data_IF_152475306002
#
_entry.id   IF_152475306002
#
_cell.length_a   1.000
_cell.length_b   1.000
_cell.length_c   1.000
_cell.angle_alpha   90.00
_cell.angle_beta   90.00
_cell.angle_gamma   90.00
#
_symmetry.space_group_name_H-M   'P 1'
#
loop_
_entity.id
_entity.type
_entity.pdbx_description
1 polymer ?
#
# COMPACT_ATOMS: atom_id res chain seq x y z
N UNK A 1 20.10 -3.21 13.72
CA UNK A 1 21.10 -2.01 15.02
C UNK A 1 20.76 -0.79 15.04
N UNK A 2 20.12 0.19 14.26
CA UNK A 2 19.80 1.56 14.20
C UNK A 2 18.62 1.46 15.32
N UNK A 3 17.64 0.78 15.37
CA UNK A 3 16.42 0.74 16.15
C UNK A 3 16.36 0.81 17.42
N UNK A 4 17.55 0.19 17.73
CA UNK A 4 17.94 -0.57 19.16
C UNK A 4 19.30 0.46 19.44
N UNK A 5 19.53 1.28 19.10
CA UNK A 5 20.70 2.19 18.94
C UNK A 5 19.54 3.94 19.28
N UNK A 6 18.84 3.93 18.22
CA UNK A 6 18.46 5.40 18.94
C UNK A 6 17.16 5.02 20.01
N UNK A 7 16.52 3.51 20.57
CA UNK A 7 15.75 3.44 21.40
C UNK A 7 16.84 3.89 22.76
N UNK A 8 17.85 3.42 22.83
CA UNK A 8 19.02 3.82 24.03
C UNK A 8 19.29 5.01 23.96
N UNK A 9 19.58 5.61 22.82
CA UNK A 9 19.72 7.34 23.16
C UNK A 9 18.65 7.87 23.62
N UNK A 10 17.43 7.73 23.11
CA UNK A 10 16.14 8.18 23.98
C UNK A 10 15.75 7.76 25.30
N UNK A 11 16.53 6.62 25.88
CA UNK A 11 15.96 5.98 26.94
C UNK A 11 17.27 6.98 27.86
N UNK A 12 18.56 6.97 27.50
CA UNK A 12 19.81 8.07 27.99
C UNK A 12 19.48 8.93 28.20
N UNK A 13 18.79 9.70 27.35
CA UNK A 13 18.53 11.08 27.46
C UNK A 13 17.45 11.19 28.45
N UNK A 14 16.40 10.32 28.45
CA UNK A 14 15.40 10.41 30.13
C UNK A 14 16.28 10.50 31.34
N UNK A 15 17.09 9.54 31.29
CA UNK A 15 17.87 9.46 32.28
C UNK A 15 18.86 10.39 32.89
N UNK A 16 19.54 10.92 32.09
CA UNK A 16 20.47 12.12 32.10
C UNK A 16 19.55 13.43 32.73
N UNK A 17 18.54 13.71 32.38
CA UNK A 17 17.51 14.99 32.04
C UNK A 17 17.06 14.50 33.24
N UNK A 18 16.63 13.38 33.95
CA UNK A 18 15.53 13.00 35.29
C UNK A 18 16.97 13.24 36.61
N UNK A 19 18.05 12.50 35.77
CA UNK A 19 19.03 12.02 37.37
C UNK A 19 19.69 14.08 37.36
N UNK A 20 20.53 14.56 36.54
CA UNK A 20 21.04 15.82 36.80
C UNK A 20 20.69 17.24 36.06
N UNK A 21 19.63 17.07 35.55
CA UNK A 21 19.54 18.21 34.42
C UNK A 21 18.91 19.34 35.23
N UNK A 22 18.72 20.61 34.60
CA UNK A 22 18.57 21.79 35.55
C UNK A 22 17.30 22.32 34.95
N UNK A 23 17.05 23.17 36.00
CA UNK A 23 15.42 23.87 36.59
C UNK A 23 15.32 24.83 35.69
N UNK A 24 15.93 25.16 34.38
CA UNK A 24 15.62 25.99 33.42
C UNK A 24 14.38 25.84 32.27
N UNK A 25 13.54 26.36 32.28
CA UNK A 25 11.87 26.07 31.65
C UNK A 25 12.29 25.84 30.11
N UNK A 26 13.36 26.61 29.40
CA UNK A 26 13.70 26.19 28.05
C UNK A 26 14.15 24.62 27.31
N UNK A 27 15.22 24.64 28.70
CA UNK A 27 15.77 23.14 28.53
C UNK A 27 14.63 21.99 28.73
N UNK A 28 13.77 22.15 29.55
CA UNK A 28 12.87 21.68 30.25
C UNK A 28 12.19 21.17 28.57
N UNK A 29 11.19 22.51 28.05
CA UNK A 29 10.22 22.58 26.55
C UNK A 29 11.27 21.54 25.63
N UNK A 30 12.73 22.03 25.40
CA UNK A 30 13.39 21.72 23.72
C UNK A 30 13.86 20.26 23.83
N UNK A 31 14.04 19.73 25.33
CA UNK A 31 14.22 18.10 24.97
C UNK A 31 12.60 17.62 25.20
N UNK A 32 11.80 17.85 25.95
CA UNK A 32 10.20 17.61 25.51
C UNK A 32 10.09 17.47 23.97
N UNK A 33 10.38 18.30 24.11
CA UNK A 33 9.42 18.57 22.25
C UNK A 33 10.39 17.73 21.66
N UNK A 34 11.74 17.33 21.41
CA UNK A 34 12.62 16.60 20.60
C UNK A 34 12.41 14.77 21.13
N UNK A 35 11.84 14.80 22.55
CA UNK A 35 11.81 13.63 22.79
C UNK A 35 10.14 13.35 22.29
N UNK A 36 9.44 14.24 22.11
CA UNK A 36 8.21 14.11 21.79
C UNK A 36 8.13 13.56 20.13
N UNK A 37 9.10 14.31 19.34
CA UNK A 37 9.27 14.04 18.01
C UNK A 37 9.57 12.54 17.75
N UNK A 38 10.75 12.18 18.55
CA UNK A 38 11.09 10.85 18.59
C UNK A 38 9.81 9.85 18.65
N UNK A 39 9.50 10.40 19.42
CA UNK A 39 8.07 9.09 20.34
C UNK A 39 6.93 9.06 18.34
N UNK A 40 6.39 10.29 18.00
CA UNK A 40 5.72 10.56 16.57
C UNK A 40 6.39 9.84 15.87
N UNK A 41 7.35 10.16 14.82
CA UNK A 41 8.37 9.59 14.22
C UNK A 41 8.47 7.65 14.44
N UNK A 42 8.35 7.42 15.39
CA UNK A 42 8.55 5.91 15.97
C UNK A 42 7.34 4.98 15.75
N UNK A 43 5.96 5.87 16.19
CA UNK A 43 4.65 5.32 15.97
C UNK A 43 4.19 5.62 14.38
N UNK A 44 4.37 7.02 13.34
CA UNK A 44 3.70 6.72 12.34
C UNK A 44 4.77 5.72 11.78
N UNK A 45 6.07 5.24 11.65
CA UNK A 45 7.02 3.96 11.05
C UNK A 45 6.11 2.60 11.52
N UNK A 46 5.62 2.33 12.50
CA UNK A 46 5.44 1.54 13.27
C UNK A 46 3.70 1.26 12.63
N UNK A 47 3.09 2.27 12.78
CA UNK A 47 1.60 2.36 11.83
C UNK A 47 1.44 2.05 10.28
N UNK A 48 2.72 2.48 9.92
CA UNK A 48 3.07 2.59 8.20
C UNK A 48 3.68 1.38 8.30
N UNK A 49 4.38 0.77 8.95
CA UNK A 49 4.85 -0.73 8.62
C UNK A 49 3.56 -1.92 8.47
N UNK A 50 2.50 -1.49 9.59
CA UNK A 50 1.18 -2.68 9.69
C UNK A 50 0.45 -2.12 8.64
N UNK A 51 0.40 -1.49 7.83
CA UNK A 51 -0.37 -0.80 6.90
C UNK A 51 0.11 -1.14 5.49
N UNK A 52 1.26 -1.17 4.92
CA UNK A 52 2.61 -1.50 4.02
C UNK A 52 3.14 -2.40 3.77
N UNK A 53 3.81 -2.95 4.77
CA UNK A 53 5.03 -3.79 5.42
C UNK A 53 6.18 -3.16 5.00
N UNK A 54 6.72 -1.92 5.03
CA UNK A 54 7.39 -1.10 4.36
C UNK A 54 8.25 0.00 4.80
N UNK A 55 7.65 -0.10 5.95
CA UNK A 55 7.56 1.41 6.73
C UNK A 55 6.96 2.71 6.08
N UNK A 56 7.24 4.01 6.13
CA UNK A 56 7.23 5.13 5.84
C UNK A 56 7.74 5.30 4.31
N UNK A 57 6.91 4.98 3.37
CA UNK A 57 7.04 5.04 1.86
C UNK A 57 6.01 6.00 1.14
N UNK A 58 6.44 5.71 0.12
CA UNK A 58 5.56 6.84 -1.01
C UNK A 58 3.44 6.35 -0.86
N UNK A 59 3.53 4.86 -0.91
CA UNK A 59 2.54 4.44 -0.56
C UNK A 59 1.64 4.74 0.34
N UNK A 60 2.54 5.04 1.77
CA UNK A 60 1.90 6.09 2.36
C UNK A 60 1.75 7.26 2.64
N UNK A 61 2.59 7.79 2.07
CA UNK A 61 1.59 9.45 1.03
C UNK A 61 0.89 9.96 0.43
N UNK A 62 1.24 8.57 -0.93
CA UNK A 62 0.09 8.82 -1.34
C UNK A 62 -1.47 8.21 -0.72
N UNK A 63 -1.37 7.50 -0.33
CA UNK A 63 -2.94 7.13 0.78
C UNK A 63 -3.32 8.14 1.69
N UNK A 64 -2.24 9.14 2.70
CA UNK A 64 -2.71 10.00 3.09
C UNK A 64 -3.31 11.52 2.74
N UNK A 65 -2.61 11.56 1.48
CA UNK A 65 -3.23 12.61 0.38
C UNK A 65 -4.07 12.53 -0.56
N UNK A 66 -4.69 11.08 -0.76
CA UNK A 66 -5.88 10.55 -1.56
C UNK A 66 -7.23 10.72 -0.55
N UNK A 67 -8.09 10.63 -1.39
CA UNK A 67 -9.54 9.83 -0.34
C UNK A 67 -9.63 8.29 0.25
N UNK A 68 -9.37 8.82 1.27
CA UNK A 68 -9.72 6.90 1.96
C UNK A 68 -11.45 6.34 1.83
N UNK A 69 -12.72 7.18 0.73
CA UNK A 69 -13.35 6.35 0.65
C UNK A 69 -13.53 5.07 -0.30
N UNK A 70 -14.13 4.11 0.70
CA UNK A 70 -13.94 2.41 -0.06
C UNK A 70 -12.43 1.75 0.13
N UNK A 71 -11.59 2.47 1.70
CA UNK A 71 -10.34 1.74 2.27
C UNK A 71 -10.89 1.32 3.30
N UNK A 72 -11.77 0.46 3.46
CA UNK A 72 -12.12 0.01 4.83
C UNK A 72 -12.01 0.16 6.25
N UNK A 73 -11.30 2.00 6.10
CA UNK A 73 -10.59 2.49 7.22
C UNK A 73 -11.93 2.52 8.73
N UNK A 74 -13.44 2.17 8.84
CA UNK A 74 -14.02 2.21 9.63
C UNK A 74 -13.48 1.56 10.94
N UNK A 75 -12.88 -0.04 10.89
CA UNK A 75 -12.73 -0.86 12.07
C UNK A 75 -11.70 0.27 12.71
N UNK A 76 -10.67 0.74 11.78
CA UNK A 76 -9.55 1.47 12.75
C UNK A 76 -9.60 2.45 13.44
N UNK A 77 -10.74 3.52 13.52
CA UNK A 77 -11.53 4.34 14.03
C UNK A 77 -11.06 4.11 15.31
N UNK A 78 -11.59 2.84 16.04
CA UNK A 78 -11.68 2.81 17.70
C UNK A 78 -10.09 2.42 18.30
N UNK A 79 -9.72 1.95 17.33
CA UNK A 79 -7.63 1.61 17.70
C UNK A 79 -7.29 2.91 17.76
N UNK A 80 -7.31 3.56 16.78
CA UNK A 80 -6.60 5.17 16.66
C UNK A 80 -6.94 6.10 17.51
N UNK A 81 -8.19 6.54 18.05
CA UNK A 81 -8.70 6.65 19.16
C UNK A 81 -7.52 6.38 20.71
N UNK A 82 -7.78 5.09 20.80
CA UNK A 82 -6.52 4.37 21.82
C UNK A 82 -5.70 4.74 21.81
N UNK A 83 -5.56 4.65 20.43
CA UNK A 83 -3.11 5.39 19.64
C UNK A 83 -3.57 6.79 20.12
N UNK A 84 -4.29 7.63 20.66
CA UNK A 84 -3.72 8.93 20.38
C UNK A 84 -4.31 9.42 22.09
N UNK A 85 -5.28 8.43 22.66
CA UNK A 85 -5.50 8.35 24.27
C UNK A 85 -3.75 8.36 24.92
N UNK A 86 -3.39 6.89 24.25
CA UNK A 86 -1.98 6.19 24.59
C UNK A 86 -1.04 7.11 24.58
N UNK A 87 -1.03 8.11 23.25
CA UNK A 87 0.02 8.94 23.00
C UNK A 87 0.43 10.58 24.41
N UNK A 88 -1.35 10.86 24.27
CA UNK A 88 -1.49 12.03 25.06
C UNK A 88 -0.72 11.36 26.96
N UNK A 89 -1.42 9.83 26.92
CA UNK A 89 -0.69 9.32 28.61
C UNK A 89 0.69 9.59 28.43
N UNK A 90 1.57 8.92 27.19
CA UNK A 90 2.49 8.85 27.20
C UNK A 90 3.51 10.08 27.60
N UNK A 91 3.12 11.41 26.42
CA UNK A 91 3.37 12.79 26.99
C UNK A 91 3.03 13.51 28.19
N UNK A 92 2.46 13.26 29.05
CA UNK A 92 2.32 13.28 30.52
C UNK A 92 2.60 12.77 31.44
N UNK A 93 2.91 11.86 31.58
CA UNK A 93 4.00 10.79 32.19
C UNK A 93 5.32 10.78 31.46
N UNK A 94 6.08 11.18 30.63
CA UNK A 94 7.20 12.08 30.34
C UNK A 94 7.10 13.68 30.85
N UNK A 95 6.30 14.14 30.55
CA UNK A 95 6.46 16.03 30.72
C UNK A 95 6.18 15.83 32.58
N UNK A 96 5.81 14.46 33.11
CA UNK A 96 5.78 14.38 34.74
C UNK A 96 7.31 13.90 35.62
N UNK A 97 7.75 12.95 34.30
CA UNK A 97 8.84 12.23 35.13
C UNK A 97 10.11 13.81 34.52
N UNK A 98 10.25 14.44 33.88
CA UNK A 98 10.90 15.41 33.45
C UNK A 98 10.71 16.64 34.28
N UNK A 99 9.21 16.60 35.18
CA UNK A 99 9.32 17.55 36.52
C UNK A 99 9.63 17.45 37.47
N UNK A 100 9.16 15.97 37.78
CA UNK A 100 9.29 15.50 39.24
C UNK A 100 10.48 16.29 39.60
N UNK A 101 11.50 16.05 39.05
CA UNK A 101 12.94 16.77 39.69
C UNK A 101 13.26 18.30 39.56
N UNK A 102 12.41 18.63 39.79
CA UNK A 102 12.58 20.28 39.80
C UNK A 102 13.47 21.45 41.07
N UNK A 103 13.86 20.82 41.73
CA UNK A 103 14.16 21.24 42.75
C UNK A 103 15.96 20.87 43.39
N UNK A 104 16.52 20.31 42.07
CA UNK A 104 17.89 20.49 42.35
C UNK A 104 18.62 21.88 41.40
N UNK A 105 20.25 22.17 41.56
CA UNK A 105 21.09 22.84 41.10
C UNK A 105 21.30 23.12 40.14
N UNK A 106 21.03 24.44 39.14
CA UNK A 106 21.41 24.07 37.83
C UNK A 106 22.81 23.12 37.28
N UNK A 107 22.62 22.53 36.74
CA UNK A 107 23.80 21.50 35.60
C UNK A 107 23.15 22.19 34.34
N UNK A 108 23.37 23.05 33.46
CA UNK A 108 23.56 23.53 32.02
C UNK A 108 23.60 22.34 31.33
N UNK A 109 25.20 21.66 31.68
CA UNK A 109 26.03 20.73 31.07
C UNK A 109 25.31 19.25 30.65
N UNK A 110 24.71 19.07 32.11
CA UNK A 110 23.47 17.37 32.12
C UNK A 110 22.20 17.64 30.66
N UNK A 111 21.62 19.04 31.19
CA UNK A 111 20.33 19.45 30.11
C UNK A 111 21.04 19.80 28.79
N UNK A 112 21.69 20.34 28.31
CA UNK A 112 22.58 20.31 27.11
C UNK A 112 23.29 19.14 26.86
N UNK A 113 23.34 17.68 27.32
CA UNK A 113 24.23 16.44 26.77
C UNK A 113 22.73 15.59 26.96
N UNK A 114 21.67 16.06 27.76
CA UNK A 114 20.22 15.19 27.57
C UNK A 114 19.70 15.48 26.41
N UNK A 115 19.52 16.80 26.14
CA UNK A 115 19.39 17.61 24.53
C UNK A 115 19.76 16.84 23.63
N UNK A 116 21.59 17.37 23.25
CA UNK A 116 21.83 16.11 22.42
C UNK A 116 21.81 14.95 22.30
N UNK A 117 21.68 14.12 22.93
CA UNK A 117 21.19 12.45 23.45
C UNK A 117 19.69 12.25 22.68
N UNK A 118 18.64 13.58 22.68
CA UNK A 118 17.61 13.27 22.06
C UNK A 118 17.63 13.88 20.90
N UNK A 119 18.52 14.81 20.47
CA UNK A 119 18.57 14.74 18.85
C UNK A 119 19.22 13.79 18.40
N UNK A 120 20.39 12.66 18.44
CA UNK A 120 20.91 12.17 18.41
C UNK A 120 20.05 11.22 18.53
N UNK A 121 19.16 10.59 19.26
CA UNK A 121 17.76 9.27 19.16
C UNK A 121 17.08 9.64 17.74
N UNK A 122 16.67 10.72 17.60
CA UNK A 122 15.68 11.35 16.49
C UNK A 122 16.75 11.05 14.81
N UNK A 123 17.84 11.21 15.12
CA UNK A 123 19.01 11.03 13.60
C UNK A 123 18.86 9.51 13.60
N UNK A 124 19.70 9.20 14.72
CA UNK A 124 19.51 7.39 14.96
C UNK A 124 18.53 6.58 14.33
N UNK A 125 17.00 7.43 14.21
CA UNK A 125 15.81 6.43 13.62
C UNK A 125 15.39 6.13 12.49
N UNK A 126 15.11 5.08 12.24
CA UNK A 126 14.70 4.64 10.76
C UNK A 126 13.45 5.75 10.20
N UNK A 127 12.58 6.28 10.82
CA UNK A 127 11.67 6.68 11.19
C UNK A 127 12.17 8.00 10.15
N UNK A 128 13.21 8.52 10.74
CA UNK A 128 14.13 10.00 10.41
C UNK A 128 14.26 9.60 8.97
N UNK A 129 14.89 8.23 8.68
CA UNK A 129 15.74 8.20 7.79
C UNK A 129 14.54 8.03 6.41
N UNK A 130 13.91 7.53 6.74
CA UNK A 130 12.65 7.17 5.51
C UNK A 130 12.24 8.40 5.08
N UNK A 131 11.92 9.25 6.06
CA UNK A 131 11.64 10.32 5.74
C UNK A 131 12.19 11.58 4.99
N UNK A 132 13.23 11.70 5.39
CA UNK A 132 14.12 12.06 4.80
C UNK A 132 14.48 11.55 3.15
N UNK A 133 14.47 10.28 3.18
CA UNK A 133 15.25 9.76 1.59
C UNK A 133 12.99 9.95 0.85
N UNK A 134 12.38 9.74 1.61
CA UNK A 134 11.36 10.51 1.08
C UNK A 134 10.77 12.12 0.50
N UNK A 135 11.31 12.40 1.12
CA UNK A 135 11.52 13.88 0.91
C UNK A 135 12.69 14.19 -0.19
N UNK A 136 13.51 13.56 -0.26
CA UNK A 136 14.92 14.18 -1.30
C UNK A 136 14.46 13.78 -2.26
N UNK A 137 13.58 11.98 -2.15
CA UNK A 137 13.10 11.08 -3.99
C UNK A 137 12.19 12.65 -4.34
N UNK A 138 11.26 13.48 -3.61
CA UNK A 138 10.57 14.68 -4.15
C UNK A 138 11.33 15.90 -4.60
N UNK A 139 12.24 16.14 -3.95
CA UNK A 139 12.74 17.19 -4.24
C UNK A 139 14.21 17.30 -5.90
N UNK A 140 14.06 15.74 -5.81
CA UNK A 140 15.32 15.87 -7.33
C UNK A 140 14.24 16.29 -8.27
N UNK A 141 14.77 17.71 -9.20
CA UNK A 141 14.10 17.92 -10.36
C UNK A 141 14.45 16.80 -11.34
N UNK A 142 13.46 16.17 -12.12
CA UNK A 142 13.45 14.88 -12.77
C UNK A 142 14.80 14.78 -13.35
N UNK A 143 15.00 13.51 -13.27
CA UNK A 143 16.04 12.92 -13.77
C UNK A 143 16.17 13.29 -15.51
N UNK A 144 17.12 13.84 -15.80
CA UNK A 144 17.60 14.61 -17.01
C UNK A 144 17.66 12.53 -17.74
N UNK A 145 18.19 11.89 -17.11
CA UNK A 145 18.30 10.80 -17.80
C UNK A 145 16.89 9.53 -18.09
N UNK A 146 15.65 10.16 -17.49
CA UNK A 146 14.63 9.65 -17.63
C UNK A 146 14.45 9.18 -19.07
N UNK A 147 13.95 10.21 -19.78
CA UNK A 147 14.19 10.47 -20.88
C UNK A 147 14.84 9.67 -22.00
N UNK A 148 16.27 8.80 -21.40
CA UNK A 148 16.80 7.74 -21.88
C UNK A 148 16.65 6.46 -22.31
N UNK A 149 15.74 6.16 -21.14
CA UNK A 149 15.32 5.01 -20.50
C UNK A 149 13.69 5.20 -20.78
N UNK A 150 12.90 5.83 -21.12
CA UNK A 150 11.45 5.68 -21.65
C UNK A 150 11.82 5.60 -22.92
N UNK A 151 10.88 4.65 -23.35
CA UNK A 151 10.62 4.54 -24.57
C UNK A 151 8.68 4.72 -24.96
N UNK A 152 8.74 5.37 -25.60
CA UNK A 152 7.66 5.76 -26.28
C UNK A 152 7.04 4.72 -26.86
N UNK A 153 6.01 3.47 -26.91
CA UNK A 153 5.30 2.71 -27.26
C UNK A 153 4.71 2.79 -28.59
N UNK A 154 4.29 2.03 -29.09
CA UNK A 154 3.27 1.76 -30.49
C UNK A 154 2.04 2.61 -30.17
N UNK A 155 1.27 3.77 -30.55
CA UNK A 155 0.08 3.88 -30.56
C UNK A 155 -0.94 2.98 -30.77
N UNK A 156 -0.67 1.76 -31.50
CA UNK A 156 -1.27 0.87 -31.82
C UNK A 156 -1.07 -1.19 -32.08
N UNK A 157 -1.51 -1.89 -32.03
CA UNK A 157 -1.42 -3.35 -32.22
C UNK A 157 -1.44 -3.02 -33.77
N UNK A 158 -0.55 -3.58 -34.85
CA UNK A 158 -0.54 -3.85 -36.32
C UNK A 158 -1.53 -5.35 -36.14
N UNK A 159 -2.83 -5.55 -36.57
CA UNK A 159 -3.58 -6.59 -37.02
C UNK A 159 -3.77 -7.52 -35.88
N UNK A 160 -4.03 -7.17 -34.80
CA UNK A 160 -4.82 -7.82 -33.60
C UNK A 160 -5.48 -8.95 -33.68
N UNK A 161 -5.28 -10.01 -33.57
CA UNK A 161 -6.04 -11.29 -33.54
C UNK A 161 -6.83 -12.07 -32.47
N UNK A 162 -5.95 -11.90 -30.85
CA UNK A 162 -6.10 -12.02 -30.10
C UNK A 162 -7.29 -11.24 -28.75
N UNK A 163 -7.91 -11.96 -28.20
CA UNK A 163 -8.31 -11.01 -27.12
C UNK A 163 -7.56 -11.16 -26.02
N UNK A 164 -7.36 -9.64 -24.89
CA UNK A 164 -6.37 -10.33 -23.94
C UNK A 164 -7.81 -10.30 -22.34
N UNK A 165 -7.64 -11.05 -21.61
CA UNK A 165 -7.54 -11.42 -20.65
C UNK A 165 -5.98 -10.99 -19.17
N UNK A 166 -6.10 -9.65 -18.25
CA UNK A 166 -5.43 -9.83 -17.92
C UNK A 166 -5.74 -9.70 -15.89
N UNK A 167 -5.15 -10.45 -15.35
CA UNK A 167 -5.54 -10.65 -13.84
C UNK A 167 -4.58 -10.09 -13.01
N UNK A 168 -4.84 -9.00 -11.98
CA UNK A 168 -3.96 -8.83 -11.15
C UNK A 168 -4.07 -9.48 -10.10
N UNK A 169 -3.20 -10.08 -9.21
CA UNK A 169 -3.16 -10.67 -8.24
C UNK A 169 -2.75 -9.66 -7.29
N UNK A 170 -3.75 -9.18 -6.39
CA UNK A 170 -3.72 -8.06 -5.06
C UNK A 170 -2.35 -8.93 -4.08
N UNK A 171 -1.33 -8.22 -3.82
CA UNK A 171 -0.76 -9.15 -2.67
C UNK A 171 0.06 -10.63 -2.81
N UNK A 172 0.50 -11.11 -4.45
CA UNK A 172 0.49 -12.34 -4.61
C UNK A 172 2.13 -11.70 -4.99
N UNK A 173 2.91 -12.66 -3.95
CA UNK A 173 4.17 -12.35 -3.72
C UNK A 173 5.05 -14.02 -4.49
N UNK A 174 5.87 -13.46 -4.94
CA UNK A 174 6.93 -14.11 -5.79
C UNK A 174 7.37 -15.39 -4.84
N UNK A 175 7.74 -15.02 -3.47
CA UNK A 175 7.68 -16.16 -2.72
C UNK A 175 6.96 -17.04 -2.41
N UNK A 176 5.52 -16.69 -2.84
CA UNK A 176 4.50 -17.89 -2.45
C UNK A 176 4.60 -19.13 -3.42
N UNK A 177 5.39 -18.94 -4.23
CA UNK A 177 5.62 -20.04 -5.18
C UNK A 177 7.08 -21.12 -4.77
N UNK A 178 7.70 -20.68 -4.06
CA UNK A 178 8.80 -21.28 -3.19
C UNK A 178 8.27 -22.34 -2.05
N UNK A 179 8.44 -23.47 -2.58
CA UNK A 179 7.67 -24.85 -2.14
C UNK A 179 9.01 -24.95 -0.87
N UNK A 180 10.10 -24.38 -0.89
CA UNK A 180 10.73 -24.85 0.37
C UNK A 180 10.31 -23.96 1.81
N UNK A 181 9.92 -22.63 1.46
CA UNK A 181 9.15 -21.44 2.30
C UNK A 181 7.95 -21.90 2.72
N UNK A 182 6.99 -22.42 1.82
CA UNK A 182 5.61 -22.25 1.12
C UNK A 182 4.98 -23.48 0.79
N UNK A 183 5.30 -24.85 1.27
CA UNK A 183 4.82 -25.86 0.81
C UNK A 183 3.55 -26.09 -0.03
N UNK A 184 3.14 -26.51 -1.33
CA UNK A 184 1.62 -26.17 -1.34
C UNK A 184 1.23 -25.18 -1.85
N UNK A 185 1.64 -24.22 -1.69
CA UNK A 185 0.54 -22.86 -1.28
C UNK A 185 0.03 -22.77 -2.52
N UNK A 186 0.44 -22.02 -3.62
CA UNK A 186 -0.13 -22.23 -4.84
C UNK A 186 0.54 -23.15 -6.24
N UNK A 187 -0.39 -24.14 -5.69
CA UNK A 187 0.16 -25.89 -6.87
C UNK A 187 -0.90 -25.73 -8.49
N UNK A 188 -1.82 -24.67 -8.58
CA UNK A 188 -2.15 -24.50 -9.19
C UNK A 188 -1.50 -23.53 -10.23
N UNK A 189 -1.52 -22.03 -9.80
CA UNK A 189 -0.77 -21.47 -10.50
C UNK A 189 0.48 -21.76 -10.72
N UNK A 190 1.59 -22.52 -10.21
CA UNK A 190 2.52 -23.21 -10.19
C UNK A 190 2.54 -23.77 -11.53
N UNK A 191 1.56 -24.99 -11.94
CA UNK A 191 1.36 -25.35 -12.73
C UNK A 191 1.07 -24.76 -13.89
N UNK A 192 0.06 -23.87 -13.93
CA UNK A 192 0.22 -22.76 -14.70
C UNK A 192 1.28 -22.12 -15.61
N UNK A 193 2.50 -21.54 -14.39
CA UNK A 193 3.82 -21.09 -15.00
C UNK A 193 4.55 -22.01 -16.18
N UNK A 194 4.11 -22.97 -15.38
CA UNK A 194 5.11 -24.29 -16.60
C UNK A 194 4.49 -24.48 -17.71
N UNK A 195 2.98 -23.86 -17.67
CA UNK A 195 2.44 -23.50 -19.52
C UNK A 195 2.82 -22.42 -20.23
N UNK A 196 2.94 -21.22 -19.59
CA UNK A 196 3.64 -20.10 -19.89
C UNK A 196 4.69 -18.88 -19.89
N UNK A 197 4.92 -18.15 -20.07
CA UNK A 197 6.18 -17.58 -19.64
C UNK A 197 5.62 -16.84 -18.67
N UNK A 198 7.13 -17.48 -17.25
CA UNK A 198 7.10 -16.86 -16.47
C UNK A 198 8.38 -16.18 -16.79
N UNK A 199 8.20 -14.77 -15.85
CA UNK A 199 8.94 -13.61 -15.71
C UNK A 199 10.12 -14.13 -14.26
N UNK A 200 10.50 -14.57 -13.84
CA UNK A 200 10.94 -14.95 -12.37
C UNK A 200 12.00 -14.12 -12.05
N UNK A 201 12.40 -12.87 -12.72
CA UNK A 201 13.61 -12.27 -12.37
C UNK A 201 12.95 -10.41 -12.05
N UNK A 202 11.57 -10.51 -12.03
CA UNK A 202 10.84 -9.02 -12.21
C UNK A 202 11.00 -8.46 -10.36
N UNK A 203 11.49 -7.43 -10.39
CA UNK A 203 11.75 -6.67 -9.06
C UNK A 203 10.67 -5.52 -9.08
N UNK A 204 10.51 -5.32 -7.95
CA UNK A 204 9.47 -3.93 -7.78
C UNK A 204 10.74 -2.67 -7.06
N UNK A 205 10.42 -1.43 -7.99
CA UNK A 205 11.00 -0.33 -7.49
C UNK A 205 10.53 0.47 -7.07
N UNK A 206 11.26 1.38 -6.33
CA UNK A 206 9.95 2.86 -5.70
C UNK A 206 9.19 3.30 -6.36
N UNK A 207 8.08 3.52 -5.94
CA UNK A 207 6.84 3.92 -7.28
C UNK A 207 6.12 3.17 -7.94
N UNK A 208 6.13 1.67 -7.58
CA UNK A 208 5.61 0.51 -8.37
C UNK A 208 4.82 -0.38 -7.35
N UNK A 209 5.04 -0.38 -5.83
CA UNK A 209 4.99 -1.69 -4.74
C UNK A 209 3.61 -1.53 -4.07
N UNK A 210 2.60 -0.42 -4.50
CA UNK A 210 1.59 -0.48 -4.19
C UNK A 210 0.28 -0.79 -5.60
N UNK A 211 -0.91 -0.77 -4.91
CA UNK A 211 -1.71 -1.11 -6.38
C UNK A 211 -1.73 -0.17 -7.26
N UNK A 212 -2.35 1.04 -7.22
CA UNK A 212 -2.32 1.77 -8.29
C UNK A 212 -0.85 1.98 -9.36
N UNK A 213 0.34 2.01 -8.25
CA UNK A 213 1.36 2.44 -9.13
C UNK A 213 2.01 1.21 -9.90
N UNK A 214 1.41 -0.53 -9.58
CA UNK A 214 1.70 -1.48 -10.03
C UNK A 214 0.84 -1.66 -11.39
N UNK A 215 -0.42 -0.94 -11.42
CA UNK A 215 -0.91 -0.44 -12.61
C UNK A 215 -0.62 0.48 -13.60
N UNK A 216 -0.25 1.57 -12.58
CA UNK A 216 0.60 2.47 -13.70
C UNK A 216 1.76 1.83 -14.37
N UNK A 217 2.78 1.57 -13.44
CA UNK A 217 3.90 0.88 -14.26
C UNK A 217 3.74 -0.76 -15.38
N UNK A 218 2.63 -1.58 -14.82
CA UNK A 218 2.55 -2.24 -15.97
C UNK A 218 1.83 -1.67 -17.31
N UNK A 219 1.10 -0.83 -17.18
CA UNK A 219 0.15 -0.28 -18.17
C UNK A 219 1.42 0.55 -18.92
N UNK A 220 1.73 1.77 -18.27
CA UNK A 220 2.32 2.82 -18.91
C UNK A 220 3.93 2.75 -18.55
N UNK A 221 4.40 1.64 -18.19
CA UNK A 221 6.16 1.30 -17.87
C UNK A 221 6.81 2.78 -17.56
N UNK A 222 5.97 3.35 -16.32
CA UNK A 222 6.79 4.47 -15.69
C UNK A 222 6.30 4.35 -14.10
N UNK A 223 6.69 4.15 -13.06
CA UNK A 223 6.52 5.04 -11.73
C UNK A 223 5.71 5.75 -11.65
N UNK A 224 4.44 5.47 -10.08
CA UNK A 224 3.95 6.73 -9.89
C UNK A 224 5.08 6.58 -8.61
N UNK A 225 4.46 8.58 -8.31
CA UNK A 225 5.43 9.00 -7.05
C UNK A 225 4.20 10.27 -6.77
N UNK A 226 3.49 9.82 -5.50
CA UNK A 226 2.88 10.80 -4.63
C UNK A 226 3.70 12.49 -4.19
N UNK A 227 2.49 13.13 -5.06
CA UNK A 227 3.19 14.60 -4.73
C UNK A 227 3.12 15.19 -3.70
N UNK A 228 3.98 16.04 -2.79
CA UNK A 228 3.37 16.31 -1.19
C UNK A 228 2.77 17.75 -1.46
N UNK A 229 2.13 17.91 -2.56
CA UNK A 229 1.50 19.59 -3.06
C UNK A 229 -0.30 18.92 -2.97
N UNK A 230 -0.38 17.98 -2.27
CA UNK A 230 -1.74 17.88 -2.33
C UNK A 230 -2.25 16.66 -3.07
N UNK A 231 -3.81 16.29 -2.72
CA UNK A 231 -4.20 15.01 -3.22
C UNK A 231 -4.63 15.85 -5.05
N UNK A 232 -3.74 14.95 -5.89
CA UNK A 232 -4.34 15.31 -6.89
C UNK A 232 -5.27 14.41 -7.44
N UNK A 233 -5.50 12.84 -6.88
CA UNK A 233 -6.43 12.13 -7.63
C UNK A 233 -7.97 12.32 -7.28
N UNK A 234 -8.63 13.35 -6.44
CA UNK A 234 -9.31 14.35 -6.00
C UNK A 234 -10.32 15.11 -6.63
N UNK A 235 -9.36 15.58 -7.17
CA UNK A 235 -9.67 17.30 -8.21
C UNK A 235 -8.74 16.51 -9.69
N UNK A 236 -8.16 15.95 -10.12
CA UNK A 236 -7.73 15.39 -11.18
C UNK A 236 -9.01 15.25 -11.99
N UNK A 237 -9.20 15.74 -13.12
CA UNK A 237 -9.79 15.41 -14.34
C UNK A 237 -8.96 14.39 -15.20
N UNK A 238 -7.90 14.00 -15.55
CA UNK A 238 -7.24 13.02 -16.30
C UNK A 238 -5.86 12.60 -15.37
N UNK A 239 -5.20 11.62 -15.84
CA UNK A 239 -4.19 10.87 -14.96
C UNK A 239 -3.22 10.52 -15.77
N UNK A 240 -2.30 11.28 -16.07
CA UNK A 240 -1.04 10.76 -16.86
C UNK A 240 -1.30 11.09 -18.25
N UNK A 241 -1.88 11.97 -18.94
CA UNK A 241 -2.72 12.42 -20.28
C UNK A 241 -1.50 12.79 -21.06
N UNK A 242 -0.15 12.93 -20.99
CA UNK A 242 1.16 12.75 -21.97
C UNK A 242 1.23 11.29 -21.94
N UNK A 243 1.34 10.38 -21.51
CA UNK A 243 1.19 9.05 -21.40
C UNK A 243 0.57 8.28 -22.51
N UNK A 244 1.31 7.20 -23.05
CA UNK A 244 0.38 6.16 -23.54
C UNK A 244 0.69 4.85 -22.98
N UNK A 245 -0.61 4.29 -22.27
CA UNK A 245 -0.81 3.22 -21.69
C UNK A 245 -1.38 1.81 -22.89
N UNK A 246 -1.12 0.91 -22.02
CA UNK A 246 -1.68 -0.34 -23.00
C UNK A 246 -3.01 -0.21 -23.04
N UNK A 247 -3.74 0.37 -22.12
CA UNK A 247 -5.10 0.29 -22.67
C UNK A 247 -5.81 1.56 -23.73
N UNK A 248 -4.81 2.47 -23.87
CA UNK A 248 -5.15 3.21 -25.11
C UNK A 248 -4.51 2.65 -26.63
N UNK A 249 -3.27 1.85 -26.21
CA UNK A 249 -2.98 0.88 -27.23
C UNK A 249 -3.78 0.27 -27.64
N UNK A 250 -4.95 -0.27 -26.99
CA UNK A 250 -5.99 -1.15 -27.11
C UNK A 250 -6.83 -1.26 -28.20
N UNK A 251 -7.22 0.37 -27.07
CA UNK A 251 -8.47 1.21 -27.93
C UNK A 251 -8.12 1.53 -28.98
N UNK A 252 -7.14 1.68 -29.39
CA UNK A 252 -6.74 2.46 -30.87
C UNK A 252 -6.36 1.53 -31.98
N UNK A 253 -6.23 0.01 -30.68
CA UNK A 253 -6.52 -1.16 -31.66
C UNK A 253 -7.71 -1.69 -32.40
N UNK A 254 -8.77 -1.36 -31.26
CA UNK A 254 -10.64 -1.75 -31.69
C UNK A 254 -10.96 -2.45 -30.88
N UNK A 255 -9.97 -2.40 -29.74
CA UNK A 255 -10.56 -3.80 -28.78
C UNK A 255 -11.57 -2.62 -27.78
N UNK A 256 -12.57 -3.20 -27.03
CA UNK A 256 -13.71 -2.25 -26.28
C UNK A 256 -12.72 -2.99 -25.27
N UNK A 257 -12.14 -2.31 -24.20
CA UNK A 257 -11.43 -2.22 -22.83
C UNK A 257 -12.29 -2.09 -21.15
N UNK A 258 -12.61 -3.47 -20.76
CA UNK A 258 -13.17 -3.72 -19.46
C UNK A 258 -12.23 -4.11 -17.73
N UNK A 259 -12.66 -3.63 -17.25
CA UNK A 259 -12.31 -3.26 -15.65
C UNK A 259 -13.36 -3.61 -14.98
N UNK A 260 -12.62 -4.71 -13.90
CA UNK A 260 -13.70 -5.33 -12.69
C UNK A 260 -12.53 -5.45 -11.43
N UNK A 261 -13.35 -5.21 -10.68
CA UNK A 261 -12.53 -5.56 -9.03
C UNK A 261 -13.80 -5.56 -7.80
N UNK A 262 -13.10 -5.93 -7.24
CA UNK A 262 -14.65 -5.51 -5.61
C UNK A 262 -14.81 -4.23 -4.92
N UNK A 263 -13.36 -3.58 -4.94
CA UNK A 263 -13.37 -2.67 -4.84
C UNK A 263 -13.83 -1.21 -4.83
N UNK A 264 -13.92 -0.36 -4.08
CA UNK A 264 -14.76 0.73 -5.03
C UNK A 264 -13.19 1.33 -5.86
N UNK A 265 -13.99 2.06 -7.12
CA UNK A 265 -13.15 2.66 -7.96
C UNK A 265 -12.49 3.61 -7.65
N UNK A 266 -13.34 4.61 -6.95
CA UNK A 266 -12.78 6.13 -6.32
C UNK A 266 -11.54 5.95 -5.88
N UNK A 267 -11.32 4.39 -5.19
CA UNK A 267 -9.94 4.54 -4.25
C UNK A 267 -8.77 4.53 -5.06
N UNK A 268 -7.65 5.46 -4.38
CA UNK A 268 -6.68 5.59 -5.25
C UNK A 268 -6.96 5.98 -6.29
N UNK A 269 -8.10 6.72 -6.68
CA UNK A 269 -8.17 7.52 -8.36
C UNK A 269 -7.94 6.54 -9.62
N UNK A 270 -8.49 4.84 -8.94
CA UNK A 270 -8.50 3.90 -10.41
C UNK A 270 -9.38 4.57 -11.26
N UNK A 271 -10.35 4.92 -11.21
CA UNK A 271 -11.80 5.16 -11.72
C UNK A 271 -11.16 6.70 -13.12
N UNK A 272 -10.52 7.78 -12.27
CA UNK A 272 -9.92 8.59 -13.38
C UNK A 272 -8.67 7.31 -14.21
N UNK A 273 -7.67 6.85 -13.62
CA UNK A 273 -6.56 6.39 -14.10
C UNK A 273 -6.96 5.64 -15.39
N UNK A 274 -8.44 4.64 -15.20
CA UNK A 274 -8.60 3.45 -16.79
C UNK A 274 -9.10 4.27 -17.57
N UNK A 275 -10.03 5.71 -17.08
CA UNK A 275 -10.94 6.32 -17.80
C UNK A 275 -10.06 7.44 -18.78
N UNK A 276 -8.68 7.50 -18.56
CA UNK A 276 -7.82 8.46 -18.94
C UNK A 276 -7.29 7.74 -20.25
N UNK A 277 -6.92 6.47 -19.43
CA UNK A 277 -6.02 5.32 -20.62
C UNK A 277 -7.18 4.32 -21.36
N UNK A 278 -7.96 4.70 -22.19
CA UNK A 278 -9.31 3.72 -22.84
C UNK A 278 -10.28 3.16 -22.45
N UNK A 279 -10.32 2.90 -20.83
CA UNK A 279 -10.95 1.97 -20.39
C UNK A 279 -12.85 2.83 -20.16
N UNK A 280 -14.02 2.00 -21.33
CA UNK A 280 -14.99 2.86 -21.11
C UNK A 280 -15.63 1.55 -19.90
N UNK A 281 -15.52 0.75 -19.59
CA UNK A 281 -16.58 -0.69 -19.08
C UNK A 281 -15.39 -0.79 -17.83
N UNK A 282 -16.12 -0.21 -16.63
CA UNK A 282 -15.19 -0.01 -15.21
C UNK A 282 -16.70 -1.05 -14.40
N UNK A 283 -15.98 -1.57 -13.28
CA UNK A 283 -17.19 -2.45 -12.67
C UNK A 283 -16.13 -2.70 -11.20
N UNK A 284 -16.51 -1.38 -10.37
CA UNK A 284 -15.74 -1.56 -8.96
C UNK A 284 -17.16 -2.57 -8.02
N UNK A 285 -17.18 -1.75 -6.85
CA UNK A 285 -18.29 -2.42 -5.66
C UNK A 285 -19.70 -1.55 -5.66
N UNK A 286 -19.75 -0.63 -6.68
CA UNK A 286 -20.72 0.24 -6.31
C UNK A 286 -21.54 -0.30 -7.53
N UNK A 287 -21.11 -0.36 -9.05
CA UNK A 287 -21.37 -0.80 -10.38
C UNK A 287 -21.94 -2.61 -10.36
N UNK A 288 -21.08 -3.15 -9.07
CA UNK A 288 -21.12 -4.28 -8.79
C UNK A 288 -22.65 -4.97 -8.39
N UNK A 289 -22.92 -3.86 -7.43
CA UNK A 289 -24.32 -4.29 -6.40
C UNK A 289 -25.37 -4.62 -7.12
N UNK A 290 -25.76 -4.34 -8.70
CA UNK A 290 -26.95 -4.45 -9.10
C UNK A 290 -26.87 -6.16 -10.54
N UNK A 291 -25.95 -6.35 -10.20
CA UNK A 291 -25.49 -8.14 -11.14
C UNK A 291 -25.18 -9.30 -10.07
N UNK A 292 -24.78 -8.68 -9.08
CA UNK A 292 -24.06 -9.82 -8.15
C UNK A 292 -25.67 -10.11 -7.59
N UNK A 293 -25.31 -11.86 -7.09
CA UNK A 293 -26.51 -12.46 -6.34
C UNK A 293 -26.76 -11.96 -5.01
N UNK A 294 -25.64 -11.97 -4.61
CA UNK A 294 -25.93 -11.74 -2.61
C UNK A 294 -24.78 -10.24 -2.78
N UNK A 295 -25.62 -9.12 -3.19
CA UNK A 295 -24.86 -7.87 -2.48
C UNK A 295 -24.37 -7.38 -1.20
N UNK A 296 -24.89 -8.50 -0.16
CA UNK A 296 -24.62 -8.16 1.18
C UNK A 296 -23.05 -8.68 1.85
N UNK A 297 -22.69 -9.84 0.59
CA UNK A 297 -21.72 -10.67 1.07
C UNK A 297 -20.52 -9.93 0.34
N UNK A 298 -19.96 -8.72 1.48
CA UNK A 298 -18.56 -8.68 1.10
C UNK A 298 -17.71 -8.27 2.23
N UNK A 299 -16.54 -7.78 2.35
CA UNK A 299 -14.99 -7.60 3.22
C UNK A 299 -15.15 -6.30 3.30
N UNK A 300 -14.29 -5.47 3.99
CA UNK A 300 -14.08 -4.23 4.37
C UNK A 300 -13.61 -3.68 3.02
N UNK A 301 -13.03 -4.23 2.01
CA UNK A 301 -12.67 -3.81 0.55
C UNK A 301 -13.84 -3.41 -0.04
N UNK A 302 -15.05 -4.96 -0.07
CA UNK A 302 -15.91 -4.60 -1.25
C UNK A 302 -16.45 -6.01 -1.56
N UNK A 303 -16.43 -6.43 -2.41
CA UNK A 303 -16.68 -8.22 -3.18
C UNK A 303 -15.66 -9.07 -2.51
N UNK A 304 -16.20 -10.30 -2.31
CA UNK A 304 -14.80 -11.43 -2.27
C UNK A 304 -14.60 -11.72 -3.62
N UNK A 305 -13.29 -12.10 -3.68
CA UNK A 305 -12.83 -12.13 -5.09
C UNK A 305 -13.66 -13.53 -5.73
N UNK A 306 -13.75 -14.43 -5.22
CA UNK A 306 -14.89 -15.89 -5.59
C UNK A 306 -16.06 -14.54 -6.56
N UNK A 307 -16.75 -13.69 -5.54
CA UNK A 307 -17.86 -12.94 -6.44
C UNK A 307 -17.31 -12.34 -7.51
N UNK A 308 -15.91 -11.58 -7.57
CA UNK A 308 -15.96 -10.59 -8.78
C UNK A 308 -14.92 -11.91 -9.79
N UNK A 309 -14.27 -12.63 -9.61
CA UNK A 309 -13.96 -13.69 -10.85
C UNK A 309 -14.80 -14.63 -11.43
N UNK A 310 -16.37 -15.20 -11.00
CA UNK A 310 -17.56 -15.37 -11.50
C UNK A 310 -18.08 -14.46 -12.03
N UNK A 311 -18.65 -12.80 -11.63
CA UNK A 311 -18.64 -11.87 -12.72
C UNK A 311 -17.94 -11.92 -13.79
N UNK A 312 -16.23 -11.85 -13.84
CA UNK A 312 -15.47 -11.46 -14.77
C UNK A 312 -15.56 -12.61 -15.35
N UNK A 313 -15.83 -13.74 -14.77
CA UNK A 313 -16.37 -14.66 -16.36
C UNK A 313 -17.69 -14.94 -16.74
N UNK A 314 -18.32 -14.39 -16.03
CA UNK A 314 -19.69 -14.10 -17.20
C UNK A 314 -19.44 -13.14 -17.95
N UNK A 315 -18.88 -12.15 -17.68
CA UNK A 315 -18.84 -11.02 -18.63
C UNK A 315 -17.74 -11.87 -19.97
N UNK A 316 -16.67 -12.12 -19.16
CA UNK A 316 -16.04 -13.32 -20.23
C UNK A 316 -16.77 -13.72 -21.64
N UNK A 317 -17.04 -14.83 -21.18
CA UNK A 317 -18.31 -15.76 -21.80
C UNK A 317 -19.09 -14.66 -22.60
N UNK A 318 -20.14 -13.76 -22.13
CA UNK A 318 -20.84 -12.33 -23.05
C UNK A 318 -20.22 -12.12 -24.28
N UNK A 319 -18.63 -11.31 -23.94
CA UNK A 319 -18.10 -10.79 -25.03
C UNK A 319 -17.40 -11.78 -26.44
N UNK A 320 -17.06 -13.44 -25.53
CA UNK A 320 -16.46 -14.14 -26.42
C UNK A 320 -17.75 -14.41 -27.32
N UNK A 321 -18.89 -14.45 -26.68
CA UNK A 321 -20.31 -15.13 -27.79
C UNK A 321 -20.52 -13.46 -28.35
N UNK A 322 -20.21 -12.59 -28.12
CA UNK A 322 -20.65 -11.51 -29.11
C UNK A 322 -19.97 -11.42 -30.12
N UNK A 323 -18.42 -11.84 -30.51
CA UNK A 323 -17.55 -11.67 -31.62
C UNK A 323 -17.07 -10.82 -31.61
N UNK A 324 -16.53 -10.01 -30.83
CA UNK A 324 -16.23 -8.61 -30.48
C UNK A 324 -14.86 -8.66 -29.95
N UNK A 325 -14.07 -7.83 -30.76
CA UNK A 325 -12.55 -7.59 -29.48
C UNK A 325 -12.31 -6.85 -28.70
N UNK A 326 -12.27 -7.67 -27.57
CA UNK A 326 -11.94 -6.94 -25.81
C UNK A 326 -10.75 -7.42 -25.55
N UNK A 327 -10.38 -6.70 -24.47
CA UNK A 327 -9.34 -6.53 -23.08
C UNK A 327 -10.34 -6.65 -21.88
N UNK A 328 -10.08 -7.71 -21.11
CA UNK A 328 -10.76 -7.76 -19.66
C UNK A 328 -9.74 -7.75 -18.71
N UNK A 329 -10.03 -6.47 -17.73
CA UNK A 329 -8.88 -6.53 -16.91
C UNK A 329 -9.73 -7.01 -15.35
N UNK A 330 -8.93 -7.95 -14.17
CA UNK A 330 -9.39 -7.93 -12.94
C UNK A 330 -8.57 -7.66 -12.13
N UNK A 331 -8.84 -7.20 -11.14
CA UNK A 331 -8.27 -7.13 -9.61
C UNK A 331 -8.66 -8.36 -8.45
N UNK A 332 -8.01 -8.55 -7.98
CA UNK A 332 -8.35 -9.60 -6.83
C UNK A 332 -8.37 -8.20 -5.77
N UNK A 333 -8.62 -9.04 -4.44
CA UNK A 333 -8.45 -7.92 -3.67
C UNK A 333 -8.21 -9.11 -2.31
N UNK A 334 -8.67 -10.24 -1.77
CA UNK A 334 -8.75 -10.66 -0.80
C UNK A 334 -7.58 -10.82 -0.02
N UNK A 335 -6.40 -11.24 -0.83
CA UNK A 335 -5.11 -11.15 0.18
C UNK A 335 -5.19 -10.10 0.41
N UNK A 336 -5.57 -8.98 0.19
CA UNK A 336 -4.71 -7.69 0.43
C UNK A 336 -4.60 -7.65 2.00
N UNK A 337 -3.40 -7.07 2.13
CA UNK A 337 -2.58 -6.79 3.79
C UNK A 337 -3.62 -6.15 4.63
N UNK A 338 -3.39 -6.17 5.50
CA UNK A 338 -2.65 -6.75 6.42
C UNK A 338 -3.23 -8.22 6.94
N UNK A 339 -4.48 -8.63 7.06
CA UNK A 339 -5.42 -9.46 7.47
C UNK A 339 -5.33 -10.77 6.48
N UNK A 340 -5.90 -10.00 5.27
CA UNK A 340 -6.60 -11.28 3.84
C UNK A 340 -7.75 -11.27 4.36
N UNK A 341 -8.85 -12.03 3.63
CA UNK A 341 -10.09 -12.21 3.48
C UNK A 341 -10.34 -13.84 3.16
N UNK A 342 -11.13 -14.54 3.68
CA UNK A 342 -10.98 -15.32 3.23
C UNK A 342 -12.68 -15.81 3.17
N UNK A 343 -13.04 -16.43 1.46
CA UNK A 343 -14.58 -16.38 1.20
C UNK A 343 -15.28 -17.42 1.54
N UNK A 344 -16.80 -17.07 1.51
CA UNK A 344 -17.70 -18.22 2.27
C UNK A 344 -17.68 -19.63 0.98
N UNK A 345 -16.49 -19.44 0.24
CA UNK A 345 -16.40 -20.58 -0.81
C UNK A 345 -15.28 -21.41 -0.16
N UNK A 346 -14.18 -20.70 0.50
CA UNK A 346 -13.22 -20.90 0.84
C UNK A 346 -13.18 -21.51 2.07
N UNK A 347 -13.83 -21.24 2.78
CA UNK A 347 -14.56 -22.14 3.84
C UNK A 347 -15.17 -23.01 3.74
N UNK A 348 -15.78 -23.36 3.03
CA UNK A 348 -16.42 -24.50 2.91
C UNK A 348 -15.60 -25.55 1.89
N UNK A 349 -14.73 -25.03 1.51
CA UNK A 349 -13.69 -26.03 1.34
C UNK A 349 -12.65 -26.25 1.94
N UNK A 350 -12.88 -26.03 2.80
CA UNK A 350 -11.98 -26.03 4.00
C UNK A 350 -10.64 -25.25 4.51
N UNK A 351 -10.33 -24.66 3.63
CA UNK A 351 -9.69 -23.34 3.48
C UNK A 351 -9.40 -22.12 4.60
N UNK A 352 -10.42 -22.12 5.85
CA UNK A 352 -10.26 -21.46 6.85
C UNK A 352 -9.46 -22.19 7.84
N UNK A 353 -8.19 -21.96 7.82
CA UNK A 353 -6.86 -22.43 9.13
C UNK A 353 -7.25 -21.24 10.19
N UNK A 354 -7.93 -21.79 10.93
CA UNK A 354 -8.19 -21.38 12.22
C UNK A 354 -7.09 -21.56 13.12
N UNK A 355 -6.51 -20.59 13.41
CA UNK A 355 -5.22 -20.45 14.55
C UNK A 355 -3.97 -19.78 14.18
N UNK A 356 -3.25 -20.76 13.48
CA UNK A 356 -1.99 -20.49 13.09
C UNK A 356 -1.61 -19.63 12.19
N UNK A 357 -2.42 -19.52 11.07
CA UNK A 357 -1.68 -18.88 10.23
C UNK A 357 -2.30 -17.66 9.43
N UNK A 358 -1.66 -16.51 9.07
CA UNK A 358 -2.50 -15.59 8.50
C UNK A 358 -3.49 -15.79 7.34
N UNK A 359 -5.29 -15.86 7.32
CA UNK A 359 -5.95 -15.22 6.79
C UNK A 359 -5.36 -15.09 5.07
N UNK A 360 -4.68 -13.92 4.87
CA UNK A 360 -3.64 -14.27 4.02
C UNK A 360 -3.40 -15.30 2.86
N UNK A 361 -2.98 -16.29 3.89
CA UNK A 361 -2.28 -17.84 3.25
C UNK A 361 -3.66 -18.12 2.63
N UNK A 362 -4.44 -18.55 3.26
CA UNK A 362 -5.77 -18.85 3.29
C UNK A 362 -6.38 -18.40 1.55
N UNK A 363 -6.38 -16.68 2.39
CA UNK A 363 -6.44 -16.33 0.56
C UNK A 363 -6.13 -16.58 -0.80
N UNK A 364 -4.62 -16.48 -0.55
CA UNK A 364 -3.67 -17.08 -1.67
C UNK A 364 -4.02 -18.26 -2.03
N UNK A 365 -3.81 -19.09 -1.50
CA UNK A 365 -4.28 -20.70 -1.95
C UNK A 365 -5.76 -20.75 -2.40
N UNK A 366 -6.69 -20.23 -1.77
CA UNK A 366 -8.18 -20.33 -2.32
C UNK A 366 -8.60 -19.12 -3.02
N UNK A 367 -8.05 -18.11 -3.07
CA UNK A 367 -8.85 -17.36 -3.93
C UNK A 367 -7.97 -17.17 -5.58
N UNK A 368 -6.63 -16.96 -4.92
CA UNK A 368 -6.00 -16.75 -6.11
C UNK A 368 -5.34 -17.62 -6.59
N UNK A 369 -4.63 -19.04 -6.17
CA UNK A 369 -4.38 -20.37 -6.88
C UNK A 369 -5.43 -20.98 -7.65
N UNK A 370 -6.76 -21.36 -6.88
CA UNK A 370 -7.57 -22.10 -6.73
C UNK A 370 -8.54 -21.85 -7.90
N UNK A 371 -9.27 -20.47 -7.26
CA UNK A 371 -10.20 -19.58 -8.03
C UNK A 371 -9.57 -18.63 -9.62
N UNK A 372 -8.20 -18.11 -9.50
CA UNK A 372 -7.92 -17.69 -10.76
C UNK A 372 -7.56 -18.72 -12.06
N UNK A 373 -7.49 -19.70 -11.40
CA UNK A 373 -6.99 -20.61 -12.56
C UNK A 373 -8.00 -21.59 -13.47
N UNK A 374 -8.80 -21.29 -12.57
CA UNK A 374 -10.64 -22.11 -13.33
C UNK A 374 -11.23 -21.04 -13.75
#
# INVERSE_FOLDING_TARGET
>A
MSELMSLVLFLASIGVYAWKAGRHTWWFVATLVVLGIFIVLNITLYASDYFTGDGINDAVLYTLTNSLTGAGVGKYILPGLGLVVALVGIFAALAWVLRRRRHRPHHHGYSLLALCLALASVDASPAFHQITELVKSQSRDGDPDFAAYYKEPSKKIDNPRLNLVYIYGESLEHTYFDNDAFPNLTPELGALKNQGLDFSHTMQLPGTDYTIAGMVASQCGIPLFAPFEGNASASMSSFFPQNICLGDILKNSGYENYFMQGANLRFAGKDVFLKSHGFDHLYGSEELKTTVADPAYRNDWGFYDDTVLDETWKKFEELSRAGKRFSLFALTVDTHHPDGFVSRTCKRQGYDIDGKNNKSFSAVTCSQDRKSVV
#
